data_IF_410752708024
#
_entry.id   IF_410752708024
#
_cell.length_a   1.000
_cell.length_b   1.000
_cell.length_c   1.000
_cell.angle_alpha   90.00
_cell.angle_beta   90.00
_cell.angle_gamma   90.00
#
_symmetry.space_group_name_H-M   'P 1'
#
loop_
_entity.id
_entity.type
_entity.pdbx_description
1 polymer ?
#
# COMPACT_ATOMS: atom_id res chain seq x y z
N UNK A 1 5.24 -13.44 6.22
CA UNK A 1 4.74 -13.71 4.33
C UNK A 1 5.57 -12.24 3.61
N UNK A 2 5.95 -11.92 2.45
CA UNK A 2 6.01 -10.69 1.95
C UNK A 2 4.89 -10.40 1.27
N UNK A 3 4.56 -8.92 1.51
CA UNK A 3 3.52 -8.28 0.60
C UNK A 3 4.02 -7.30 0.12
N UNK A 4 3.25 -6.72 -1.05
CA UNK A 4 3.98 -5.90 -2.36
C UNK A 4 2.68 -4.53 -2.54
N UNK A 5 2.98 -3.39 -2.31
CA UNK A 5 1.83 -2.14 -2.39
C UNK A 5 2.12 -1.22 -3.97
N UNK A 6 2.37 -1.52 -5.12
CA UNK A 6 2.79 -0.65 -5.75
C UNK A 6 1.59 0.39 -6.05
N UNK A 7 2.29 1.44 -7.03
CA UNK A 7 1.30 2.61 -7.30
C UNK A 7 0.56 2.17 -8.36
N UNK A 8 -0.54 2.65 -8.40
CA UNK A 8 -1.68 2.05 -9.58
C UNK A 8 -0.98 3.15 -10.69
N UNK A 9 -1.08 2.13 -11.63
CA UNK A 9 -0.60 2.67 -13.83
C UNK A 9 -1.76 3.07 -14.11
N UNK A 10 -3.10 2.82 -13.92
CA UNK A 10 -4.32 3.46 -15.11
C UNK A 10 -4.61 4.59 -14.68
N UNK A 11 -4.25 5.51 -15.57
CA UNK A 11 -5.27 7.04 -15.98
C UNK A 11 -6.73 7.35 -15.09
N UNK A 12 -6.21 8.57 -14.47
CA UNK A 12 -7.47 8.57 -13.38
C UNK A 12 -7.79 7.93 -12.26
N UNK A 13 -6.85 6.69 -12.06
CA UNK A 13 -6.71 5.54 -10.60
C UNK A 13 -5.57 6.62 -9.66
N UNK A 14 -6.79 6.93 -8.42
CA UNK A 14 -6.12 7.46 -7.49
C UNK A 14 -5.86 6.50 -5.84
N UNK A 15 -6.62 5.64 -5.89
CA UNK A 15 -6.76 4.57 -5.03
C UNK A 15 -5.22 3.60 -4.58
N UNK A 16 -5.38 3.26 -3.23
CA UNK A 16 -4.01 2.28 -2.90
C UNK A 16 -4.67 1.20 -2.22
N UNK A 17 -4.18 0.31 -2.49
CA UNK A 17 -4.45 -1.28 -1.96
C UNK A 17 -4.95 -1.49 -0.51
N UNK A 18 -3.64 -0.72 0.24
CA UNK A 18 -3.64 -0.62 1.81
C UNK A 18 -3.35 0.90 2.22
N UNK A 19 -4.36 1.13 2.90
CA UNK A 19 -4.07 2.29 3.85
C UNK A 19 -2.83 1.83 5.39
N UNK A 20 -2.33 3.12 5.75
CA UNK A 20 -1.33 2.91 7.10
C UNK A 20 -1.98 1.40 8.38
N UNK A 21 -3.23 1.90 8.53
CA UNK A 21 -3.97 1.09 9.46
C UNK A 21 -3.96 -0.67 8.88
N UNK A 22 -4.12 -1.07 7.85
CA UNK A 22 -4.24 -1.87 7.00
C UNK A 22 -2.56 -2.74 6.99
N UNK A 23 -1.53 -1.96 6.85
CA UNK A 23 -0.02 -2.09 7.03
C UNK A 23 0.19 -2.74 8.25
N UNK A 24 0.01 -1.97 9.05
CA UNK A 24 0.10 -1.58 10.93
C UNK A 24 -0.29 -3.46 11.27
N UNK A 25 -1.65 -3.76 10.84
CA UNK A 25 -2.02 -4.98 11.03
C UNK A 25 -1.58 -6.13 10.21
N UNK A 26 -0.60 -6.23 8.98
CA UNK A 26 0.11 -6.60 8.69
C UNK A 26 0.92 -7.22 9.32
N UNK A 27 1.93 -6.17 9.74
CA UNK A 27 3.17 -5.82 10.25
C UNK A 27 3.23 -6.52 11.69
N UNK A 28 1.66 -6.45 12.35
CA UNK A 28 1.80 -7.30 13.92
C UNK A 28 1.46 -8.53 14.00
N UNK A 29 0.65 -8.50 12.58
CA UNK A 29 0.81 -10.27 12.17
C UNK A 29 2.31 -10.86 11.82
N UNK A 30 3.43 -10.18 11.30
CA UNK A 30 4.47 -10.68 11.31
C UNK A 30 4.81 -10.85 9.81
N UNK A 31 4.40 -10.08 8.73
CA UNK A 31 4.23 -10.29 7.63
C UNK A 31 5.15 -8.93 7.60
N UNK A 32 6.23 -8.80 5.77
CA UNK A 32 6.75 -7.67 6.04
C UNK A 32 6.04 -7.52 4.58
N UNK A 33 6.14 -5.88 4.84
CA UNK A 33 5.27 -4.94 3.71
C UNK A 33 5.76 -4.06 2.81
N UNK A 34 6.23 -3.99 1.58
CA UNK A 34 7.33 -2.90 1.04
C UNK A 34 5.88 -2.23 0.13
N UNK A 35 6.22 -0.95 0.60
CA UNK A 35 5.27 -0.16 -0.56
C UNK A 35 6.47 0.72 -1.44
N UNK A 36 5.45 0.66 -2.87
CA UNK A 36 6.56 1.73 -3.46
C UNK A 36 6.14 3.05 -3.10
N UNK A 37 7.65 3.87 -3.73
CA UNK A 37 7.71 5.55 -3.57
C UNK A 37 7.09 6.40 -3.88
N UNK A 38 5.80 6.52 -3.03
CA UNK A 38 4.88 7.86 -3.88
C UNK A 38 3.21 6.63 -4.37
N UNK A 39 3.22 5.61 -3.62
CA UNK A 39 1.76 5.18 -3.56
C UNK A 39 1.26 4.97 -2.48
N UNK A 40 -0.39 6.14 -2.78
CA UNK A 40 -1.01 6.26 -2.02
C UNK A 40 -1.01 8.16 -1.93
N UNK A 41 0.11 8.97 -2.50
CA UNK A 41 0.40 10.26 -2.71
C UNK A 41 -1.70 10.98 -3.17
N UNK A 42 -2.13 9.85 -4.08
CA UNK A 42 -3.39 10.89 -4.60
C UNK A 42 -4.65 10.22 -3.90
N UNK A 43 -4.39 9.35 -2.84
CA UNK A 43 -5.29 8.84 -1.72
C UNK A 43 -5.92 9.87 -1.04
N UNK A 44 -7.04 10.69 -0.82
CA UNK A 44 -7.58 11.20 -0.02
C UNK A 44 -8.56 10.83 1.02
#
# INVERSE_FOLDING_TARGET
MKVGVPTEVKSDEYRVALTPAGVRELVDAGHEVYVQSGAGLGSA
#
